data_IF_365648506442
#
_entry.id   IF_365648506442
#
_cell.length_a   1.000
_cell.length_b   1.000
_cell.length_c   1.000
_cell.angle_alpha   90.00
_cell.angle_beta   90.00
_cell.angle_gamma   90.00
#
_symmetry.space_group_name_H-M   'P 1'
#
loop_
_entity.id
_entity.type
_entity.pdbx_description
1 polymer ?
#
# COMPACT_ATOMS: atom_id res chain seq x y z
N UNK A 1 -12.38 -24.38 4.63
CA UNK A 1 -12.88 -23.14 4.68
C UNK A 1 -11.83 -22.14 6.02
N UNK A 2 -10.61 -21.97 5.79
CA UNK A 2 -10.11 -21.34 6.83
C UNK A 2 -10.41 -19.80 6.85
N UNK A 3 -11.23 -19.63 8.31
CA UNK A 3 -11.64 -18.38 8.57
C UNK A 3 -10.13 -17.78 9.39
N UNK A 4 -9.23 -16.95 8.28
CA UNK A 4 -8.14 -16.61 8.88
C UNK A 4 -8.43 -14.60 8.64
N UNK A 5 -9.72 -14.51 9.44
CA UNK A 5 -9.89 -12.47 9.67
C UNK A 5 -9.35 -13.17 10.92
N UNK A 6 -8.04 -12.69 10.93
CA UNK A 6 -6.86 -11.96 11.75
C UNK A 6 -7.84 -10.23 11.97
N UNK A 7 -7.89 -10.41 13.32
CA UNK A 7 -8.72 -9.50 14.06
C UNK A 7 -7.12 -8.54 14.56
N UNK A 8 -7.46 -7.24 14.76
CA UNK A 8 -6.56 -6.46 15.25
C UNK A 8 -6.59 -6.70 16.31
N UNK A 9 -5.40 -6.80 16.87
CA UNK A 9 -5.19 -6.27 18.62
C UNK A 9 -4.86 -5.54 19.45
N UNK A 10 -5.00 -5.05 20.46
CA UNK A 10 -5.29 -4.02 21.24
C UNK A 10 -3.94 -3.46 20.59
N UNK A 11 -2.52 -4.08 20.76
CA UNK A 11 -1.32 -3.50 20.43
C UNK A 11 -1.45 -2.71 18.97
N UNK A 12 -1.89 -3.39 18.04
CA UNK A 12 -2.16 -2.74 16.46
C UNK A 12 -3.14 -1.16 16.47
N UNK A 13 -4.08 -1.68 17.56
CA UNK A 13 -5.07 -0.47 17.61
C UNK A 13 -4.24 1.06 18.56
N UNK A 14 -3.45 0.93 19.45
CA UNK A 14 -2.70 1.32 19.75
C UNK A 14 -1.50 2.14 18.89
N UNK A 15 -0.96 1.09 18.24
CA UNK A 15 0.03 1.54 17.24
C UNK A 15 -0.33 2.50 16.24
N UNK A 16 -1.75 1.89 15.36
CA UNK A 16 -2.89 2.65 15.00
C UNK A 16 -3.17 4.24 15.21
N UNK A 17 -3.23 4.49 16.35
CA UNK A 17 -3.98 5.58 17.03
C UNK A 17 -2.84 6.22 17.38
N UNK A 18 -1.69 6.17 17.74
CA UNK A 18 -0.16 6.84 17.95
C UNK A 18 -0.08 7.77 16.56
N UNK A 19 -0.01 6.73 15.20
CA UNK A 19 0.32 7.08 13.57
C UNK A 19 -0.50 7.92 13.43
N UNK A 20 -2.02 8.25 13.84
CA UNK A 20 -3.03 8.76 13.56
C UNK A 20 -2.81 9.98 14.36
N UNK A 21 -2.56 10.23 15.61
CA UNK A 21 -2.17 11.86 16.17
C UNK A 21 -1.05 12.34 15.81
N UNK A 22 0.07 11.47 15.48
CA UNK A 22 1.21 12.30 14.58
C UNK A 22 1.05 12.73 13.02
N UNK A 23 -0.61 12.52 12.94
CA UNK A 23 -0.39 12.38 11.63
C UNK A 23 0.40 11.76 10.79
N UNK A 24 0.65 11.17 10.68
CA UNK A 24 1.32 9.24 9.39
C UNK A 24 0.21 8.95 8.94
N UNK A 25 -0.50 8.88 9.14
CA UNK A 25 -2.35 8.46 8.70
C UNK A 25 -3.12 9.54 8.66
N UNK A 26 -3.15 9.83 7.64
CA UNK A 26 -4.38 10.86 7.30
C UNK A 26 -5.66 10.31 6.58
N UNK A 27 -6.79 11.16 6.29
CA UNK A 27 -7.86 11.07 6.20
C UNK A 27 -7.39 12.09 4.69
N UNK A 28 -7.59 11.90 3.74
CA UNK A 28 -7.55 12.57 2.38
C UNK A 28 -9.24 12.83 1.72
N UNK A 29 -8.62 14.47 0.95
CA UNK A 29 -9.98 14.42 0.17
C UNK A 29 -9.91 14.23 -1.54
N UNK A 30 -10.64 13.99 -2.22
CA UNK A 30 -10.75 13.75 -3.82
C UNK A 30 -9.37 13.78 -4.74
N UNK A 31 -9.14 15.40 -4.41
CA UNK A 31 -8.67 16.30 -5.03
C UNK A 31 -6.92 16.51 -4.56
N UNK A 32 -6.72 15.35 -3.04
CA UNK A 32 -5.21 14.82 -3.18
C UNK A 32 -4.04 14.69 -3.68
N UNK A 33 -3.95 13.93 -5.00
CA UNK A 33 -3.17 14.37 -5.67
C UNK A 33 -4.13 13.40 -7.10
N UNK A 34 -3.02 13.95 -8.37
CA UNK A 34 -3.15 13.88 -9.90
C UNK A 34 -3.80 12.65 -10.65
N UNK A 35 -4.61 12.17 -10.53
CA UNK A 35 -5.02 10.54 -11.40
C UNK A 35 -5.77 11.13 -12.39
N UNK A 36 -5.80 12.57 -13.36
CA UNK A 36 -6.23 12.88 -14.54
C UNK A 36 -5.78 11.72 -15.50
N UNK A 37 -4.86 11.20 -15.71
CA UNK A 37 -4.16 10.21 -16.59
C UNK A 37 -4.31 8.25 -15.98
N UNK A 38 -5.25 8.51 -14.79
CA UNK A 38 -5.18 7.34 -14.23
C UNK A 38 -4.09 6.54 -12.84
N UNK A 39 -4.47 5.48 -12.87
CA UNK A 39 -3.58 5.49 -11.04
C UNK A 39 -3.27 3.88 -11.58
N UNK A 40 -1.67 3.15 -11.46
CA UNK A 40 -0.91 1.90 -11.57
C UNK A 40 -1.08 1.56 -10.08
N UNK A 41 -2.23 0.75 -9.89
CA UNK A 41 -2.26 0.74 -8.12
C UNK A 41 -1.66 -0.61 -8.39
N UNK A 42 -0.60 -0.77 -7.14
CA UNK A 42 -0.02 -2.26 -6.12
C UNK A 42 -0.91 -2.02 -4.87
N UNK A 43 -1.77 -3.45 -5.27
CA UNK A 43 -2.25 -3.79 -4.00
C UNK A 43 -2.47 -5.61 -3.89
N UNK A 44 -2.62 -5.98 -2.43
CA UNK A 44 -2.83 -7.35 -2.65
C UNK A 44 -3.85 -7.81 -3.11
N UNK A 45 -3.75 -9.15 -3.39
CA UNK A 45 -4.48 -10.14 -3.88
C UNK A 45 -5.49 -10.60 -3.44
N UNK A 46 -5.46 -10.34 -2.36
CA UNK A 46 -6.81 -10.59 -1.20
C UNK A 46 -8.36 -10.26 -1.34
N UNK A 47 -8.80 -11.51 -2.15
CA UNK A 47 -10.01 -11.38 -2.98
C UNK A 47 -11.13 -10.65 -1.91
N UNK A 48 -10.84 -10.87 -0.03
CA UNK A 48 -12.16 -9.68 0.04
C UNK A 48 -11.61 -8.20 1.03
N UNK A 49 -10.71 -8.24 0.24
CA UNK A 49 -10.06 -6.63 0.81
C UNK A 49 -10.15 -5.98 -0.89
N UNK A 50 -9.09 -6.52 -2.05
CA UNK A 50 -9.04 -5.90 -3.30
C UNK A 50 -9.86 -4.95 -3.96
N UNK A 51 -11.11 -5.52 -3.69
CA UNK A 51 -12.68 -4.89 -4.02
C UNK A 51 -13.12 -3.70 -3.57
N UNK A 52 -12.94 -3.55 -2.16
CA UNK A 52 -13.25 -2.01 -1.63
C UNK A 52 -11.55 -1.24 -2.08
N UNK A 53 -10.36 -1.54 -1.79
CA UNK A 53 -9.23 -0.60 -2.33
C UNK A 53 -9.53 -0.08 -3.89
N UNK A 54 -10.29 -1.36 -4.32
CA UNK A 54 -10.28 -0.75 -5.95
C UNK A 54 -11.24 0.35 -6.07
N UNK A 55 -12.57 0.30 -5.78
CA UNK A 55 -13.85 0.64 -5.43
C UNK A 55 -13.12 2.41 -4.73
N UNK A 56 -12.73 2.31 -3.93
CA UNK A 56 -11.76 3.44 -2.69
C UNK A 56 -11.32 4.54 -3.85
N UNK A 57 -10.22 3.95 -4.72
CA UNK A 57 -9.70 4.59 -5.81
C UNK A 57 -11.08 5.28 -6.93
N UNK A 58 -11.85 4.53 -7.85
CA UNK A 58 -12.52 5.21 -8.49
C UNK A 58 -13.64 5.94 -8.24
N UNK A 59 -13.77 5.92 -6.68
CA UNK A 59 -14.22 6.65 -5.70
C UNK A 59 -13.50 8.32 -5.90
N UNK A 60 -12.31 8.59 -5.36
CA UNK A 60 -11.74 9.12 -5.47
C UNK A 60 -11.21 9.91 -7.28
N UNK A 61 -11.28 8.80 -8.08
CA UNK A 61 -11.11 9.70 -9.33
C UNK A 61 -12.45 10.31 -9.70
N UNK A 62 -13.23 10.15 -9.62
CA UNK A 62 -14.73 10.75 -9.88
C UNK A 62 -14.53 12.15 -10.12
N UNK A 63 -13.89 12.76 -8.97
CA UNK A 63 -13.69 14.03 -9.05
C UNK A 63 -13.23 14.66 -10.66
N UNK A 64 -12.55 13.80 -10.90
CA UNK A 64 -10.90 14.16 -11.99
C UNK A 64 -11.59 13.64 -13.22
N UNK A 65 -12.00 12.57 -13.25
CA UNK A 65 -12.68 12.10 -14.43
C UNK A 65 -13.52 11.50 -14.84
N UNK A 66 -14.75 11.24 -15.59
CA UNK A 66 -15.46 10.45 -16.30
C UNK A 66 -15.67 8.92 -16.16
N UNK A 67 -14.37 8.18 -16.34
CA UNK A 67 -14.41 7.21 -16.52
C UNK A 67 -13.09 6.32 -15.21
N UNK A 68 -13.49 5.81 -14.74
CA UNK A 68 -11.94 5.17 -13.76
C UNK A 68 -10.92 4.57 -14.41
N UNK A 69 -9.85 4.48 -14.24
CA UNK A 69 -8.95 4.20 -15.05
C UNK A 69 -7.69 3.44 -14.13
N UNK A 70 -7.48 2.35 -13.49
CA UNK A 70 -7.35 1.58 -12.90
C UNK A 70 -6.29 0.62 -13.64
N UNK A 71 -5.07 0.62 -13.53
CA UNK A 71 -3.86 -0.42 -14.14
C UNK A 71 -3.51 -1.21 -12.62
N UNK A 72 -4.35 -2.43 -12.41
CA UNK A 72 -4.27 -2.99 -10.82
C UNK A 72 -3.09 -4.30 -11.39
N UNK A 73 -2.11 -4.13 -10.39
CA UNK A 73 -0.49 -5.10 -10.02
C UNK A 73 -1.16 -5.58 -8.92
N UNK A 74 -1.83 -6.84 -8.85
CA UNK A 74 -2.31 -7.63 -7.61
C UNK A 74 -1.35 -8.90 -7.83
N UNK A 75 -0.74 -9.50 -6.45
CA UNK A 75 -0.37 -10.36 -6.17
C UNK A 75 -0.90 -10.90 -4.41
N UNK A 76 -0.70 -12.02 -3.76
CA UNK A 76 -0.84 -12.04 -2.08
C UNK A 76 0.36 -11.24 -2.16
N UNK A 77 0.06 -10.30 -1.23
CA UNK A 77 1.08 -9.43 0.10
C UNK A 77 1.29 -7.61 -1.04
N UNK A 78 1.04 -8.03 -1.95
CA UNK A 78 0.80 -6.74 -3.15
C UNK A 78 2.17 -5.59 -2.55
N UNK A 79 2.18 -5.14 -2.02
CA UNK A 79 2.88 -3.92 -1.80
C UNK A 79 3.67 -4.48 -0.93
N UNK A 80 4.02 -5.41 -0.39
CA UNK A 80 5.17 -5.98 0.52
C UNK A 80 6.11 -6.77 0.03
N UNK A 81 5.58 -7.09 -1.21
CA UNK A 81 6.50 -7.60 -2.36
C UNK A 81 7.39 -6.88 -3.21
N UNK A 82 7.17 -5.57 -3.21
CA UNK A 82 7.76 -4.64 -3.88
C UNK A 82 9.41 -4.46 -3.45
N UNK A 83 9.42 -4.28 -1.64
CA UNK A 83 11.03 -3.95 -1.60
C UNK A 83 12.05 -5.63 -1.69
N UNK A 84 13.35 -4.40 -2.80
CA UNK A 84 13.91 -6.07 -2.54
C UNK A 84 14.68 -6.39 -1.38
N UNK A 85 14.75 -5.92 0.13
CA UNK A 85 14.59 -6.47 1.24
C UNK A 85 13.35 -7.23 2.15
N UNK A 86 12.27 -7.84 1.11
CA UNK A 86 11.72 -8.27 1.74
C UNK A 86 11.28 -9.82 1.77
N UNK A 87 11.22 -10.12 2.82
CA UNK A 87 11.37 -11.62 3.06
C UNK A 87 10.92 -12.14 2.48
N UNK A 88 9.73 -12.12 1.60
CA UNK A 88 9.09 -12.75 1.03
C UNK A 88 9.85 -13.02 -0.57
N UNK A 89 10.90 -12.48 -0.98
CA UNK A 89 11.99 -12.90 -1.96
C UNK A 89 12.40 -14.09 -2.26
N UNK A 90 12.98 -14.92 -0.81
CA UNK A 90 13.51 -15.54 -0.70
C UNK A 90 12.24 -17.31 -0.85
N UNK A 91 11.06 -16.90 -0.58
CA UNK A 91 10.06 -18.07 -0.37
C UNK A 91 9.89 -19.13 -1.66
N UNK A 92 10.17 -18.47 -2.83
CA UNK A 92 9.88 -19.21 -4.00
C UNK A 92 10.90 -18.92 -5.18
N UNK A 93 11.55 -18.27 -5.08
CA UNK A 93 12.91 -17.63 -5.71
C UNK A 93 12.36 -16.95 -7.33
N UNK A 94 10.92 -16.16 -6.63
CA UNK A 94 10.44 -15.44 -7.63
C UNK A 94 11.18 -13.80 -7.42
N UNK A 95 11.78 -12.92 -8.49
CA UNK A 95 12.21 -11.96 -8.26
C UNK A 95 10.93 -10.82 -8.10
N UNK A 96 10.17 -10.61 -7.29
CA UNK A 96 8.52 -9.73 -7.13
C UNK A 96 9.00 -8.48 -7.44
N UNK A 97 10.20 -7.93 -6.93
CA UNK A 97 10.67 -6.45 -7.54
C UNK A 97 11.26 -6.31 -8.69
N UNK A 98 11.35 -7.05 -9.38
CA UNK A 98 11.62 -7.38 -10.97
C UNK A 98 10.63 -6.90 -11.49
N UNK A 99 9.45 -8.01 -11.18
CA UNK A 99 7.95 -8.11 -12.17
C UNK A 99 6.92 -6.70 -11.95
N UNK A 100 7.30 -6.44 -10.63
CA UNK A 100 6.66 -4.93 -10.71
C UNK A 100 7.09 -3.94 -11.55
N UNK A 101 8.62 -3.87 -11.11
CA UNK A 101 9.14 -2.82 -11.83
C UNK A 101 8.75 -2.89 -13.38
N UNK A 102 8.83 -4.19 -14.32
CA UNK A 102 8.46 -4.52 -15.10
C UNK A 102 7.12 -3.86 -15.90
N UNK A 103 6.14 -4.51 -15.12
CA UNK A 103 4.72 -4.12 -14.97
C UNK A 103 4.36 -2.41 -15.00
N UNK A 104 4.75 -1.94 -13.66
CA UNK A 104 4.71 -0.40 -13.67
C UNK A 104 5.29 0.38 -15.08
N UNK A 105 6.48 0.16 -15.58
CA UNK A 105 7.06 0.76 -17.00
C UNK A 105 6.24 0.35 -17.65
N UNK A 106 6.09 -1.21 -18.00
CA UNK A 106 5.31 -1.51 -19.46
C UNK A 106 3.65 -0.13 -19.18
N UNK A 107 3.15 -0.06 -17.94
CA UNK A 107 1.68 0.73 -17.84
C UNK A 107 1.94 1.87 -18.19
N UNK A 108 3.07 2.40 -17.60
CA UNK A 108 3.66 4.01 -18.20
C UNK A 108 3.72 4.48 -20.06
N UNK A 109 4.44 2.97 -20.55
CA UNK A 109 5.05 2.88 -21.76
C UNK A 109 3.76 2.55 -22.58
N UNK A 110 2.54 2.08 -22.20
CA UNK A 110 1.49 1.67 -23.18
C UNK A 110 0.31 2.52 -22.83
N UNK A 111 0.57 2.78 -21.76
CA UNK A 111 -0.95 3.84 -21.24
C UNK A 111 -0.68 5.26 -20.54
N UNK A 112 0.33 5.59 -20.57
CA UNK A 112 0.87 6.50 -20.57
C UNK A 112 0.73 7.16 -19.02
N UNK A 113 0.11 6.41 -17.75
CA UNK A 113 0.05 6.30 -16.66
C UNK A 113 1.55 6.38 -16.27
N UNK A 114 1.61 7.88 -15.22
CA UNK A 114 2.58 7.76 -14.15
C UNK A 114 2.28 8.37 -13.17
N UNK A 115 1.43 7.97 -12.49
CA UNK A 115 0.84 7.95 -10.73
C UNK A 115 0.92 6.63 -10.57
N UNK A 116 1.92 6.03 -9.78
CA UNK A 116 1.57 5.03 -8.76
C UNK A 116 1.26 4.94 -7.80
N UNK A 117 0.26 4.08 -7.26
CA UNK A 117 -0.34 3.77 -6.03
C UNK A 117 0.35 3.00 -5.26
N UNK A 118 0.50 2.77 -4.37
CA UNK A 118 1.25 1.89 -3.13
C UNK A 118 0.27 1.22 -2.53
N UNK A 119 -0.41 0.89 -2.33
CA UNK A 119 -1.41 0.13 -1.14
C UNK A 119 -1.30 -0.79 -0.43
N UNK A 120 -1.20 -0.82 0.70
CA UNK A 120 -0.72 -1.94 1.87
C UNK A 120 -2.65 -2.31 2.30
N UNK A 121 -2.69 -3.58 3.18
CA UNK A 121 -3.35 -3.70 3.76
C UNK A 121 -3.20 -4.24 5.01
N UNK A 122 -4.10 -3.99 6.44
CA UNK A 122 -3.56 -4.79 7.30
C UNK A 122 -5.09 -5.11 8.33
N UNK A 123 -5.61 -6.46 8.81
CA UNK A 123 -4.51 -7.22 8.81
C UNK A 123 -4.16 -8.22 7.41
N UNK A 124 -2.84 -8.79 7.04
CA UNK A 124 -2.80 -9.25 5.61
C UNK A 124 -2.54 -10.16 5.87
N UNK A 125 -2.60 -11.51 5.53
CA UNK A 125 -2.57 -12.77 5.41
C UNK A 125 -0.72 -13.27 4.99
N UNK A 126 -0.65 -12.58 4.25
CA UNK A 126 0.75 -12.92 3.77
C UNK A 126 1.91 -12.42 4.75
N UNK A 127 1.54 -11.57 5.49
CA UNK A 127 2.25 -10.67 6.41
C UNK A 127 2.08 -12.07 7.93
N UNK A 128 0.93 -12.74 7.92
CA UNK A 128 0.73 -13.21 9.04
C UNK A 128 1.68 -14.67 8.81
N UNK A 129 1.62 -15.09 7.93
CA UNK A 129 2.20 -16.47 7.47
C UNK A 129 3.72 -16.26 8.03
N UNK A 130 4.21 -15.18 7.74
CA UNK A 130 5.63 -15.04 8.59
C UNK A 130 5.98 -14.17 9.57
N UNK A 131 4.75 -14.03 10.64
CA UNK A 131 4.34 -13.53 12.14
C UNK A 131 4.84 -11.81 12.01
N UNK A 132 4.84 -10.78 10.83
CA UNK A 132 5.33 -9.57 11.05
C UNK A 132 3.84 -8.98 11.40
N UNK A 133 4.42 -8.50 12.45
CA UNK A 133 3.53 -7.46 13.39
C UNK A 133 2.89 -5.79 12.30
N UNK A 134 2.27 -4.98 12.87
CA UNK A 134 1.86 -3.87 12.24
C UNK A 134 2.75 -3.42 11.58
N UNK A 135 3.95 -2.95 12.52
CA UNK A 135 4.96 -1.79 12.47
C UNK A 135 5.69 -2.73 11.34
N UNK A 136 6.38 -4.39 11.45
CA UNK A 136 6.83 -4.23 10.36
C UNK A 136 6.44 -4.41 8.89
N UNK A 137 4.74 -4.46 8.89
CA UNK A 137 4.21 -4.20 7.54
C UNK A 137 4.19 -2.60 7.23
N UNK A 138 3.76 -1.76 8.03
CA UNK A 138 4.29 -0.22 7.49
C UNK A 138 5.47 0.04 7.73
N UNK A 139 6.97 -1.07 7.99
CA UNK A 139 8.25 -0.69 7.49
C UNK A 139 8.43 -0.89 6.41
N UNK A 140 7.99 -2.12 6.04
CA UNK A 140 8.09 -2.82 4.79
C UNK A 140 7.32 -1.91 3.50
N UNK A 141 5.94 -1.51 3.85
CA UNK A 141 5.42 -1.03 2.85
C UNK A 141 5.63 0.44 2.54
N UNK A 142 6.53 1.09 3.55
CA UNK A 142 7.51 2.22 3.30
C UNK A 142 8.71 2.31 2.60
N UNK A 143 9.49 0.92 2.75
CA UNK A 143 10.63 0.49 2.35
C UNK A 143 9.96 0.66 0.53
N UNK A 144 8.80 -0.04 0.12
CA UNK A 144 8.07 -0.33 -1.08
C UNK A 144 8.38 1.12 -1.88
N UNK A 145 7.63 1.89 -1.06
CA UNK A 145 7.77 3.25 -1.67
C UNK A 145 8.94 4.16 -1.97
N UNK A 146 10.11 3.85 -1.13
CA UNK A 146 11.35 4.34 -1.18
C UNK A 146 11.97 4.15 -2.36
N UNK A 147 11.09 2.22 -2.75
CA UNK A 147 11.69 1.99 -3.92
C UNK A 147 11.33 2.20 -5.21
N UNK A 148 10.46 2.09 -5.19
CA UNK A 148 9.12 3.01 -6.21
C UNK A 148 9.54 4.59 -6.59
N UNK A 149 9.95 5.13 -5.78
CA UNK A 149 10.36 6.35 -5.90
C UNK A 149 11.94 6.26 -6.22
N UNK A 150 12.67 5.71 -6.04
CA UNK A 150 13.91 5.05 -6.78
C UNK A 150 14.25 4.70 -8.14
N UNK A 151 13.15 4.04 -8.33
CA UNK A 151 13.33 2.80 -9.41
C UNK A 151 12.29 3.63 -10.99
N UNK A 152 11.95 5.03 -10.37
CA UNK A 152 10.82 5.44 -11.21
C UNK A 152 10.99 6.73 -10.68
N UNK A 153 12.23 7.86 -11.28
CA UNK A 153 11.92 9.37 -11.63
C UNK A 153 11.02 10.04 -12.06
N UNK A 154 10.13 11.26 -11.48
CA UNK A 154 9.81 11.69 -11.94
C UNK A 154 8.31 11.36 -12.10
N UNK A 155 7.71 9.83 -11.78
CA UNK A 155 6.55 9.23 -11.61
C UNK A 155 6.09 9.78 -9.97
N UNK A 156 4.80 10.32 -10.03
CA UNK A 156 3.55 10.38 -8.43
C UNK A 156 3.93 9.10 -7.84
N UNK A 157 4.32 9.00 -6.96
CA UNK A 157 4.25 7.68 -5.88
C UNK A 157 3.34 7.89 -4.73
N UNK A 158 2.29 7.32 -4.41
CA UNK A 158 1.47 7.97 -3.25
C UNK A 158 1.22 6.70 -2.43
N UNK A 159 0.96 6.57 -1.44
CA UNK A 159 1.05 5.22 -0.55
C UNK A 159 -0.10 5.64 0.44
N UNK A 160 -0.67 4.14 0.78
CA UNK A 160 -2.07 4.41 1.44
C UNK A 160 -1.87 3.06 1.90
N UNK A 161 -2.73 2.61 3.58
CA UNK A 161 -2.74 1.86 4.22
C UNK A 161 -4.43 1.71 4.35
N UNK A 162 -4.54 0.78 4.11
CA UNK A 162 -6.03 0.08 4.36
C UNK A 162 -6.19 -0.78 5.09
N UNK A 163 -6.80 -0.38 6.64
CA UNK A 163 -7.20 -0.84 8.02
C UNK A 163 -8.16 -1.33 8.09
N UNK A 164 -8.44 -3.03 8.48
CA UNK A 164 -9.15 -3.63 8.67
C UNK A 164 -9.97 -3.74 10.26
N UNK A 165 -10.91 -2.79 11.02
CA UNK A 165 -11.21 -2.92 12.39
C UNK A 165 -12.65 -4.07 12.48
N UNK A 166 -12.72 -5.08 11.42
CA UNK A 166 -13.85 -5.82 11.53
C UNK A 166 -15.08 -5.89 11.30
N UNK A 167 -15.34 -4.15 11.48
CA UNK A 167 -16.80 -4.21 11.32
C UNK A 167 -16.83 -2.89 10.16
N UNK A 168 -16.00 -2.51 9.94
CA UNK A 168 -15.53 -1.19 8.95
C UNK A 168 -14.27 -1.05 7.91
N UNK A 169 -13.88 -0.90 7.40
CA UNK A 169 -12.65 -0.83 6.65
C UNK A 169 -12.62 0.54 6.23
N UNK A 170 -11.33 1.48 6.63
CA UNK A 170 -10.71 2.65 6.32
C UNK A 170 -9.49 2.54 5.49
N UNK A 171 -9.33 3.64 4.54
CA UNK A 171 -7.87 3.81 3.72
C UNK A 171 -7.62 5.10 4.10
N UNK A 172 -6.03 4.59 4.83
CA UNK A 172 -5.63 6.28 5.23
C UNK A 172 -4.49 6.58 4.25
N UNK A 173 -4.25 7.67 3.50
CA UNK A 173 -2.67 8.54 3.30
C UNK A 173 -1.90 7.80 4.28
N UNK A 174 -0.27 7.58 3.79
CA UNK A 174 0.61 6.73 4.82
C UNK A 174 1.65 8.26 4.90
N UNK A 175 2.00 9.47 5.37
CA UNK A 175 2.60 10.10 5.32
C UNK A 175 3.99 9.70 5.74
N UNK A 176 4.64 9.94 4.18
CA UNK A 176 6.24 9.60 4.70
C UNK A 176 7.23 10.49 5.50
N UNK A 177 6.90 12.08 5.00
CA UNK A 177 7.57 12.40 6.45
C UNK A 177 7.46 12.21 7.60
N UNK A 178 5.98 12.02 8.24
CA UNK A 178 5.35 12.03 9.63
C UNK A 178 5.85 10.38 10.20
N UNK A 179 5.97 9.63 8.85
CA UNK A 179 6.51 8.78 9.34
C UNK A 179 7.72 8.22 9.72
N UNK A 180 8.51 8.92 9.18
CA UNK A 180 10.39 9.01 9.43
C UNK A 180 10.74 9.95 10.88
N UNK A 181 9.59 11.26 10.85
CA UNK A 181 9.44 11.52 12.44
C UNK A 181 9.08 10.62 13.35
N UNK A 182 8.29 9.45 13.51
CA UNK A 182 8.10 8.67 14.19
C UNK A 182 9.27 7.64 14.31
N UNK A 183 9.89 6.89 12.85
CA UNK A 183 11.23 6.23 13.57
C UNK A 183 12.21 6.43 14.33
N UNK A 184 12.22 8.23 14.23
CA UNK A 184 13.52 8.67 14.49
C UNK A 184 12.86 8.79 16.01
N UNK A 185 12.01 9.02 16.65
CA UNK A 185 11.33 8.85 17.75
C UNK A 185 11.63 7.71 18.58
N UNK A 186 11.49 6.80 18.00
CA UNK A 186 11.03 5.53 18.26
C UNK A 186 12.00 4.22 17.43
N UNK A 187 13.01 4.38 17.58
CA UNK A 187 13.74 3.39 17.06
C UNK A 187 13.62 2.29 17.39
N UNK A 188 13.58 1.15 15.58
CA UNK A 188 13.79 -0.27 16.69
C UNK A 188 14.82 -0.88 17.67
N UNK A 189 14.83 -1.70 19.34
CA UNK A 189 15.73 -1.82 19.60
C UNK A 189 16.69 -2.49 18.74
#
# INVERSE_FOLDING_TARGET
MHENTATLSQQDLEFIGELKEIGALEKIQPDFFDQSKGIILICCGDGDRSGEIIHFHEKLMAAQRTKPRVHLLSLNGGSLLVPACSPFIGLDEIPYDKLYRLQVAGAKKLKGMDTVVNHGHFPCGMASLINLDIRQVFELHKEADLQLQRDFPGFQIVSFMHIDYGEYMHSYHVSGLKWREFCQKHPRP
#
